data_IF_274915025015
#
_entry.id   IF_274915025015
#
_cell.length_a   1.000
_cell.length_b   1.000
_cell.length_c   1.000
_cell.angle_alpha   90.00
_cell.angle_beta   90.00
_cell.angle_gamma   90.00
#
_symmetry.space_group_name_H-M   'P 1'
#
loop_
_entity.id
_entity.type
_entity.pdbx_description
1 polymer ?
#
# COMPACT_ATOMS: atom_id res chain seq x y z
N UNK A 1 20.92 -2.78 28.43
CA UNK A 1 20.06 -4.17 28.31
C UNK A 1 20.37 -4.19 26.51
N UNK A 2 21.54 -4.64 26.12
CA UNK A 2 21.58 -4.48 24.35
C UNK A 2 20.06 -4.93 23.68
N UNK A 3 19.42 -4.50 23.19
CA UNK A 3 18.47 -5.05 22.58
C UNK A 3 19.29 -5.51 21.19
N UNK A 4 19.23 -6.49 21.24
CA UNK A 4 19.58 -7.49 19.95
C UNK A 4 18.18 -6.73 18.85
N UNK A 5 19.69 -5.84 17.61
CA UNK A 5 19.97 -5.50 16.69
C UNK A 5 19.59 -6.28 15.61
N UNK A 6 18.27 -6.50 15.52
CA UNK A 6 17.96 -7.83 14.66
C UNK A 6 18.29 -7.24 13.41
N UNK A 7 18.49 -7.20 11.98
CA UNK A 7 19.27 -6.77 10.81
C UNK A 7 17.75 -6.08 10.36
N UNK A 8 17.70 -4.94 9.89
CA UNK A 8 16.69 -4.58 9.12
C UNK A 8 16.17 -5.55 8.28
N UNK A 9 15.11 -5.48 7.63
CA UNK A 9 14.69 -6.76 6.28
C UNK A 9 14.70 -5.50 5.43
N UNK A 10 14.89 -6.94 4.26
CA UNK A 10 16.18 -6.28 2.76
C UNK A 10 14.67 -6.69 1.62
N UNK A 11 14.82 -6.34 1.02
CA UNK A 11 14.11 -6.17 -0.42
C UNK A 11 15.29 -5.63 -1.72
N UNK A 12 15.31 -7.02 -2.56
CA UNK A 12 16.23 -6.33 -3.67
C UNK A 12 14.89 -6.60 -5.00
N UNK A 13 15.24 -5.31 -5.13
CA UNK A 13 14.44 -5.50 -6.63
C UNK A 13 15.40 -5.41 -8.15
N UNK A 14 15.46 -6.36 -8.83
CA UNK A 14 16.26 -6.70 -9.82
C UNK A 14 15.04 -6.52 -10.77
N UNK A 15 15.61 -5.55 -11.61
CA UNK A 15 15.12 -5.18 -12.95
C UNK A 15 16.61 -4.75 -14.50
N UNK A 16 15.97 -4.19 -15.18
CA UNK A 16 16.67 -3.54 -16.73
C UNK A 16 15.90 -2.38 -16.67
N UNK A 17 16.58 -1.12 -16.02
CA UNK A 17 16.35 0.71 -15.83
C UNK A 17 15.85 1.02 -17.11
N UNK A 18 16.82 0.71 -18.16
CA UNK A 18 16.52 1.05 -19.60
C UNK A 18 15.17 0.31 -20.47
N UNK A 19 14.81 -0.59 -20.02
CA UNK A 19 13.91 -1.16 -20.61
C UNK A 19 12.54 -0.98 -20.18
N UNK A 20 11.48 -0.89 -21.01
CA UNK A 20 10.57 -0.37 -21.30
C UNK A 20 10.13 0.54 -20.32
N UNK A 21 9.46 0.45 -19.52
CA UNK A 21 8.91 1.26 -18.32
C UNK A 21 9.29 0.92 -16.95
N UNK A 22 10.25 -0.66 -16.81
CA UNK A 22 10.96 -0.84 -15.91
C UNK A 22 11.11 -0.40 -14.24
N UNK A 23 12.17 0.74 -14.54
CA UNK A 23 11.93 1.92 -13.59
C UNK A 23 11.31 2.38 -13.00
N UNK A 24 10.20 2.76 -13.87
CA UNK A 24 9.17 3.67 -13.20
C UNK A 24 8.16 2.41 -12.29
N UNK A 25 7.76 1.10 -12.70
CA UNK A 25 7.34 0.27 -12.05
C UNK A 25 7.97 -0.48 -10.62
N UNK A 26 9.66 -0.59 -11.10
CA UNK A 26 10.54 -0.50 -9.80
C UNK A 26 10.17 -0.10 -8.85
N UNK A 27 10.56 1.39 -9.14
CA UNK A 27 10.53 2.33 -8.80
C UNK A 27 8.97 2.67 -7.12
N UNK A 28 8.05 2.24 -8.28
CA UNK A 28 6.91 2.12 -7.84
C UNK A 28 6.60 0.98 -6.45
N UNK A 29 7.14 0.02 -6.67
CA UNK A 29 7.37 -1.22 -5.79
C UNK A 29 7.89 -0.80 -4.86
N UNK A 30 8.89 0.10 -4.74
CA UNK A 30 9.80 0.56 -3.90
C UNK A 30 9.66 1.28 -3.01
N UNK A 31 8.70 2.06 -3.71
CA UNK A 31 8.35 3.23 -2.12
C UNK A 31 6.60 2.50 -1.90
N UNK A 32 6.13 1.68 -2.31
CA UNK A 32 5.24 0.71 -1.42
C UNK A 32 5.74 -0.21 -0.47
N UNK A 33 7.07 -0.77 -0.48
CA UNK A 33 8.36 -1.79 0.81
C UNK A 33 8.13 -0.36 1.79
N UNK A 34 8.96 0.68 1.18
CA UNK A 34 9.17 1.64 1.77
C UNK A 34 8.47 2.51 2.93
N UNK A 35 6.93 2.19 2.47
CA UNK A 35 6.47 2.67 4.09
C UNK A 35 6.21 1.92 4.68
N UNK A 36 6.40 0.70 4.96
CA UNK A 36 6.23 -0.76 5.80
C UNK A 36 7.53 -0.28 6.90
N UNK A 37 8.79 0.57 7.02
CA UNK A 37 9.94 0.55 7.24
C UNK A 37 10.92 -0.79 6.68
N UNK A 38 10.61 -1.51 5.82
CA UNK A 38 11.41 -2.29 4.95
C UNK A 38 12.50 -1.68 4.17
N UNK A 39 14.12 -2.04 4.15
CA UNK A 39 14.93 -1.20 3.44
C UNK A 39 14.36 -1.56 1.90
N UNK A 40 14.82 -0.63 1.20
CA UNK A 40 14.79 -1.44 -1.05
C UNK A 40 16.28 -1.16 -1.18
N UNK A 41 16.41 -2.09 -1.66
CA UNK A 41 17.61 -1.76 -3.03
C UNK A 41 16.78 -2.35 -4.06
N UNK A 42 17.85 -1.13 -5.42
CA UNK A 42 16.85 -0.82 -6.39
C UNK A 42 18.62 -1.71 -7.41
N UNK A 43 18.27 -2.85 -8.09
CA UNK A 43 19.75 -3.23 -8.65
C UNK A 43 19.15 -3.31 -10.28
N UNK A 44 19.89 -2.33 -11.01
CA UNK A 44 19.85 -2.43 -12.48
C UNK A 44 21.05 -3.58 -13.44
N UNK A 45 19.90 -4.50 -13.90
CA UNK A 45 20.48 -5.89 -14.26
C UNK A 45 21.34 -5.72 -15.03
N UNK A 46 21.29 -4.35 -16.22
CA UNK A 46 22.18 -4.42 -17.60
C UNK A 46 23.51 -3.21 -17.05
N UNK A 47 23.89 -3.38 -15.69
CA UNK A 47 25.43 -2.81 -15.21
C UNK A 47 25.91 -3.23 -14.24
N UNK A 48 25.17 -4.34 -13.66
CA UNK A 48 25.41 -5.08 -12.29
C UNK A 48 26.25 -6.37 -12.39
N UNK A 49 27.39 -6.87 -12.12
CA UNK A 49 28.06 -8.41 -11.98
C UNK A 49 27.55 -9.40 -10.87
N UNK A 50 28.00 -10.47 -11.57
CA UNK A 50 27.09 -11.58 -10.98
C UNK A 50 27.29 -11.93 -8.95
N UNK A 51 28.36 -11.17 -8.64
CA UNK A 51 29.00 -11.44 -7.66
C UNK A 51 28.00 -10.74 -6.89
N UNK A 52 27.72 -8.84 -6.99
CA UNK A 52 26.69 -8.31 -6.28
C UNK A 52 25.32 -8.79 -6.85
N UNK A 53 24.97 -9.00 -7.61
CA UNK A 53 23.59 -10.02 -7.67
C UNK A 53 23.21 -11.12 -7.01
N UNK A 54 24.49 -11.58 -6.59
CA UNK A 54 24.41 -12.92 -5.60
C UNK A 54 24.31 -13.01 -4.43
N UNK A 55 25.16 -11.68 -4.00
CA UNK A 55 25.31 -10.72 -2.44
C UNK A 55 23.82 -10.40 -2.30
N UNK A 56 22.93 -9.45 -3.58
CA UNK A 56 21.86 -8.95 -2.88
C UNK A 56 21.02 -10.63 -2.69
N UNK A 57 21.00 -11.25 -3.58
CA UNK A 57 20.26 -12.23 -3.67
C UNK A 57 20.10 -13.05 -2.38
N UNK A 58 21.19 -13.24 -1.94
CA UNK A 58 21.55 -14.03 0.00
C UNK A 58 21.29 -12.88 0.92
N UNK A 59 21.21 -11.80 0.69
CA UNK A 59 20.93 -10.86 2.11
C UNK A 59 19.60 -10.52 1.90
N UNK A 60 18.63 -10.22 1.01
CA UNK A 60 17.49 -10.09 1.20
C UNK A 60 16.48 -10.80 1.50
N UNK A 61 15.68 -10.47 2.50
CA UNK A 61 14.76 -10.99 2.50
C UNK A 61 13.39 -11.38 1.84
N UNK A 62 13.35 -10.57 1.07
CA UNK A 62 12.76 -10.58 -0.77
C UNK A 62 13.06 -10.19 -2.00
N UNK A 63 13.11 -11.12 -3.09
CA UNK A 63 13.29 -10.37 -4.27
C UNK A 63 12.18 -10.29 -5.28
N UNK A 64 12.48 -9.18 -5.81
CA UNK A 64 11.48 -8.62 -7.19
C UNK A 64 12.18 -8.69 -7.83
N UNK A 65 11.47 -9.49 -9.35
CA UNK A 65 12.20 -9.40 -10.37
C UNK A 65 11.15 -8.66 -11.54
N UNK A 66 11.98 -7.46 -12.47
CA UNK A 66 11.32 -6.93 -13.51
C UNK A 66 11.66 -8.24 -14.44
N UNK A 67 10.93 -8.58 -15.76
CA UNK A 67 11.54 -9.22 -17.26
C UNK A 67 12.36 -8.43 -17.75
N UNK A 68 13.51 -8.91 -17.99
CA UNK A 68 14.42 -8.58 -18.65
C UNK A 68 14.07 -8.78 -20.45
N UNK A 69 14.91 -7.76 -21.41
CA UNK A 69 14.29 -8.08 -22.62
C UNK A 69 14.94 -9.25 -23.16
N UNK A 70 14.32 -9.87 -23.92
CA UNK A 70 14.63 -11.58 -24.79
C UNK A 70 15.67 -11.24 -25.75
N UNK A 71 15.73 -9.85 -26.40
CA UNK A 71 16.89 -9.56 -27.08
C UNK A 71 17.18 -8.01 -26.97
N UNK A 72 18.66 -7.51 -27.86
CA UNK A 72 18.98 -6.08 -27.71
C UNK A 72 20.57 -6.81 -26.96
N UNK A 73 20.91 -5.27 -26.68
CA UNK A 73 22.37 -5.43 -26.31
C UNK A 73 22.86 -6.04 -24.89
N UNK A 74 22.02 -5.61 -24.08
CA UNK A 74 22.45 -6.27 -22.28
C UNK A 74 21.26 -8.01 -22.00
N UNK A 75 20.75 -8.23 -23.54
CA UNK A 75 19.61 -9.29 -23.28
C UNK A 75 20.73 -10.70 -22.36
N UNK A 76 21.73 -10.79 -23.01
CA UNK A 76 22.32 -12.07 -22.35
C UNK A 76 23.14 -11.88 -21.51
N UNK A 77 23.52 -10.62 -21.12
CA UNK A 77 23.88 -10.44 -19.98
C UNK A 77 23.06 -10.29 -18.83
N UNK A 78 21.70 -9.61 -18.83
CA UNK A 78 20.18 -9.40 -17.75
C UNK A 78 19.89 -11.33 -17.84
N UNK A 79 20.05 -12.04 -19.02
CA UNK A 79 19.79 -13.35 -18.62
C UNK A 79 20.43 -13.93 -17.78
N UNK A 80 21.66 -13.54 -17.29
CA UNK A 80 22.62 -14.43 -16.90
C UNK A 80 22.29 -13.82 -15.31
N UNK A 81 22.58 -12.64 -15.18
CA UNK A 81 22.39 -12.00 -14.13
C UNK A 81 20.94 -12.64 -13.33
N UNK A 82 19.53 -12.99 -14.19
CA UNK A 82 18.57 -13.21 -13.73
C UNK A 82 18.62 -14.71 -12.77
N UNK A 83 19.41 -15.48 -13.79
CA UNK A 83 19.66 -16.68 -13.62
C UNK A 83 20.61 -17.48 -12.22
N UNK A 84 21.72 -15.95 -12.23
CA UNK A 84 22.10 -16.05 -10.79
C UNK A 84 21.39 -15.93 -9.27
N UNK A 85 20.54 -14.88 -9.27
CA UNK A 85 19.21 -14.57 -8.79
C UNK A 85 18.40 -15.82 -8.60
N UNK A 86 18.02 -16.58 -9.53
CA UNK A 86 17.23 -17.87 -9.33
C UNK A 86 18.23 -18.90 -8.54
N UNK A 87 19.64 -19.08 -9.39
CA UNK A 87 20.31 -19.93 -8.27
C UNK A 87 20.60 -19.65 -6.75
N UNK A 88 20.66 -18.42 -6.15
CA UNK A 88 20.95 -17.79 -5.05
C UNK A 88 19.66 -17.51 -3.88
N UNK A 89 17.88 -17.84 -4.89
CA UNK A 89 16.81 -17.81 -4.15
C UNK A 89 17.14 -19.45 -2.96
N UNK A 90 16.12 -18.61 -1.95
CA UNK A 90 16.21 -20.20 -0.85
C UNK A 90 14.13 -20.31 -0.64
N UNK A 91 14.19 -21.15 0.35
CA UNK A 91 12.43 -21.35 1.24
C UNK A 91 11.92 -20.07 1.88
N UNK A 92 13.17 -19.42 2.90
CA UNK A 92 12.98 -18.93 3.50
C UNK A 92 12.42 -17.21 2.91
N UNK A 93 12.54 -17.36 1.68
CA UNK A 93 12.59 -15.83 0.92
C UNK A 93 11.11 -15.42 0.54
N UNK A 94 10.82 -14.36 -0.02
CA UNK A 94 9.71 -13.93 -0.54
C UNK A 94 9.67 -13.63 -1.80
N UNK A 95 9.20 -13.42 -2.90
CA UNK A 95 9.67 -12.83 -4.40
C UNK A 95 8.34 -12.35 -4.81
N UNK A 96 8.72 -11.52 -5.70
CA UNK A 96 7.62 -10.95 -6.43
C UNK A 96 8.09 -10.75 -7.92
N UNK A 97 7.45 -10.76 -9.15
CA UNK A 97 7.34 -10.59 -10.14
C UNK A 97 6.64 -9.28 -11.16
N UNK A 98 7.30 -8.77 -11.74
CA UNK A 98 6.62 -7.92 -12.66
C UNK A 98 7.17 -7.67 -14.59
N UNK A 99 6.02 -7.77 -15.19
CA UNK A 99 6.64 -7.48 -16.64
C UNK A 99 7.03 -5.71 -16.68
N UNK A 100 7.97 -5.32 -17.64
CA UNK A 100 8.75 -4.63 -17.52
C UNK A 100 8.01 -3.49 -18.80
N UNK A 101 6.80 -4.10 -19.46
CA UNK A 101 6.20 -3.24 -20.62
C UNK A 101 6.92 -3.11 -21.82
N UNK A 102 7.95 -3.69 -21.97
CA UNK A 102 8.66 -3.95 -23.15
C UNK A 102 7.83 -4.60 -23.92
N UNK A 103 8.53 -4.60 -25.40
CA UNK A 103 7.87 -5.46 -26.70
C UNK A 103 8.39 -6.97 -26.71
N UNK A 104 9.51 -6.96 -26.08
CA UNK A 104 9.89 -8.42 -25.99
C UNK A 104 10.53 -8.81 -24.90
N UNK A 105 9.17 -8.88 -23.65
CA UNK A 105 9.63 -9.25 -22.61
C UNK A 105 9.78 -10.61 -22.13
N UNK A 106 11.14 -11.01 -21.13
CA UNK A 106 10.95 -12.80 -21.20
C UNK A 106 9.60 -13.04 -20.58
N UNK A 107 8.73 -14.37 -20.45
CA UNK A 107 7.97 -14.81 -20.27
C UNK A 107 7.71 -15.06 -18.59
N UNK A 108 6.90 -14.13 -17.75
CA UNK A 108 6.83 -14.17 -16.68
C UNK A 108 6.48 -15.32 -15.44
N UNK A 109 5.82 -16.27 -16.11
CA UNK A 109 5.34 -17.27 -15.82
C UNK A 109 6.53 -18.38 -15.57
N UNK A 110 7.29 -18.53 -16.92
CA UNK A 110 8.90 -19.26 -16.65
C UNK A 110 9.63 -18.75 -15.59
N UNK A 111 9.45 -17.78 -15.33
CA UNK A 111 10.69 -17.30 -14.21
C UNK A 111 9.91 -17.46 -12.55
N UNK A 112 8.48 -17.18 -12.67
CA UNK A 112 7.53 -17.64 -11.98
C UNK A 112 7.86 -19.33 -11.66
N UNK A 113 7.88 -20.35 -12.30
CA UNK A 113 8.09 -21.62 -11.64
C UNK A 113 9.22 -21.67 -11.46
N UNK A 114 10.44 -21.52 -11.94
CA UNK A 114 11.74 -21.55 -11.16
C UNK A 114 11.78 -20.80 -9.87
N UNK A 115 11.44 -19.77 -9.78
CA UNK A 115 11.44 -19.21 -8.43
C UNK A 115 10.53 -20.35 -7.85
N UNK A 116 9.25 -20.85 -7.93
CA UNK A 116 8.57 -21.88 -6.82
C UNK A 116 9.73 -22.92 -6.70
N UNK A 117 10.45 -23.45 -7.87
CA UNK A 117 10.93 -24.64 -7.17
C UNK A 117 12.02 -24.53 -6.47
N UNK A 118 12.82 -23.19 -5.98
CA UNK A 118 13.44 -22.86 -5.01
C UNK A 118 12.62 -22.94 -3.54
N UNK A 119 11.15 -23.20 -3.33
CA UNK A 119 10.30 -23.37 -2.43
C UNK A 119 10.47 -21.86 -1.78
N UNK A 120 10.81 -20.69 -1.91
CA UNK A 120 10.63 -19.36 -1.60
C UNK A 120 9.09 -18.71 -1.96
N UNK A 121 8.30 -18.46 -1.46
CA UNK A 121 6.95 -17.80 -1.45
C UNK A 121 7.08 -17.18 -2.33
N UNK A 122 5.95 -16.85 -2.92
CA UNK A 122 5.25 -15.69 -3.85
C UNK A 122 4.42 -14.59 -2.67
N UNK A 123 4.49 -13.22 -2.78
CA UNK A 123 4.16 -12.58 -2.15
C UNK A 123 2.84 -11.78 -3.04
N UNK A 124 3.02 -11.65 -3.89
CA UNK A 124 1.74 -10.88 -4.64
C UNK A 124 1.79 -11.46 -5.99
N UNK A 125 0.22 -11.63 -6.87
CA UNK A 125 0.50 -12.41 -8.25
C UNK A 125 1.17 -11.22 -9.07
N UNK A 126 1.48 -12.04 -9.98
CA UNK A 126 2.59 -11.50 -11.43
C UNK A 126 2.40 -10.39 -11.57
N UNK A 127 2.59 -9.22 -11.46
CA UNK A 127 2.21 -8.08 -12.56
C UNK A 127 1.93 -8.23 -13.89
N UNK A 128 1.08 -8.09 -14.81
CA UNK A 128 1.62 -8.45 -16.12
C UNK A 128 0.83 -6.90 -16.35
N UNK A 129 1.16 -6.59 -17.68
CA UNK A 129 1.28 -5.02 -17.78
C UNK A 129 -0.11 -5.38 -19.88
N UNK A 130 -1.25 -5.62 -19.73
CA UNK A 130 -1.66 -5.85 -20.59
C UNK A 130 -2.12 -4.72 -21.36
N UNK A 131 -2.00 -3.30 -20.93
CA UNK A 131 -2.15 -2.24 -21.84
C UNK A 131 -0.75 -1.43 -21.26
N UNK A 132 -0.86 0.45 -21.40
CA UNK A 132 0.22 1.08 -21.41
C UNK A 132 0.13 1.17 -19.33
N UNK A 133 1.27 1.76 -19.32
CA UNK A 133 1.71 1.87 -17.82
C UNK A 133 0.92 3.27 -17.56
N UNK A 134 -0.66 3.23 -16.40
CA UNK A 134 -1.06 3.92 -16.44
C UNK A 134 -0.81 4.39 -14.40
N UNK A 135 -2.01 5.57 -14.04
CA UNK A 135 -1.47 5.39 -12.48
C UNK A 135 -1.96 4.24 -11.83
N UNK A 136 -3.13 3.48 -12.58
CA UNK A 136 -3.63 2.63 -11.75
C UNK A 136 -2.57 1.36 -12.01
N UNK A 137 -1.55 1.45 -12.44
CA UNK A 137 -0.37 0.52 -12.55
C UNK A 137 0.90 0.93 -11.34
N UNK A 138 1.29 2.20 -11.34
CA UNK A 138 1.81 2.73 -10.00
C UNK A 138 1.11 2.27 -8.99
N UNK A 139 -0.35 2.47 -9.10
CA UNK A 139 -0.75 1.98 -7.78
C UNK A 139 -0.80 0.37 -7.48
N UNK A 140 -0.94 -0.36 -8.44
CA UNK A 140 -0.88 -1.84 -8.30
C UNK A 140 0.52 -2.39 -7.69
N UNK A 141 1.53 -1.32 -8.78
CA UNK A 141 3.03 -1.83 -8.10
C UNK A 141 3.43 -1.59 -6.47
N UNK A 142 3.02 0.25 -5.94
CA UNK A 142 2.84 0.13 -5.20
C UNK A 142 2.23 -0.68 -3.63
N UNK A 143 0.85 -0.85 -4.31
CA UNK A 143 -0.06 -2.00 -3.15
C UNK A 143 0.88 -3.55 -2.96
N UNK A 144 1.45 -4.03 -4.04
CA UNK A 144 1.91 -5.51 -3.90
C UNK A 144 3.13 -5.14 -3.33
N UNK A 145 3.90 -3.84 -3.39
CA UNK A 145 5.30 -3.48 -2.52
C UNK A 145 5.05 -3.75 -1.05
N UNK A 146 4.04 -2.82 -1.11
CA UNK A 146 3.08 -2.52 0.56
C UNK A 146 2.78 -3.82 1.19
N UNK A 147 2.06 -4.55 0.58
CA UNK A 147 1.96 -6.47 0.66
C UNK A 147 3.12 -6.65 1.21
N UNK A 148 4.20 -6.57 0.17
CA UNK A 148 5.16 -7.79 0.38
C UNK A 148 6.01 -7.17 2.14
N UNK A 149 6.16 -5.82 1.94
CA UNK A 149 6.50 -5.08 3.32
C UNK A 149 5.79 -5.38 4.53
N UNK A 150 4.30 -5.56 4.55
CA UNK A 150 3.94 -5.51 5.68
C UNK A 150 3.84 -7.46 5.85
N UNK A 151 3.83 -8.04 4.82
CA UNK A 151 4.33 -9.95 4.91
C UNK A 151 5.71 -10.03 6.04
N UNK A 152 6.96 -8.85 5.66
CA UNK A 152 8.11 -8.97 6.25
C UNK A 152 8.54 -8.54 7.78
N UNK A 153 7.03 -7.67 7.99
CA UNK A 153 7.33 -6.92 9.28
C UNK A 153 6.22 -7.40 10.01
N UNK A 154 5.42 -8.34 9.39
CA UNK A 154 4.33 -9.09 10.66
C UNK A 154 4.71 -9.30 11.62
N UNK A 155 5.53 -10.52 12.04
CA UNK A 155 6.02 -11.16 13.00
C UNK A 155 6.80 -10.05 13.98
N UNK A 156 6.88 -8.89 13.41
CA UNK A 156 7.71 -7.43 14.31
C UNK A 156 6.39 -6.49 15.05
N UNK A 157 5.80 -6.61 14.03
CA UNK A 157 4.23 -5.90 14.51
C UNK A 157 3.44 -6.62 15.68
N UNK A 158 3.53 -7.96 14.92
CA UNK A 158 2.34 -8.61 16.23
C UNK A 158 3.38 -8.89 17.68
N UNK A 159 4.84 -8.58 17.80
CA UNK A 159 5.25 -8.06 18.84
C UNK A 159 5.08 -6.85 19.63
N UNK A 160 5.09 -5.96 18.74
CA UNK A 160 5.00 -4.60 18.68
C UNK A 160 3.46 -4.68 19.74
N UNK A 161 2.91 -4.77 19.44
CA UNK A 161 1.34 -5.12 19.56
C UNK A 161 1.24 -5.60 20.82
N UNK A 162 1.75 -6.91 21.41
CA UNK A 162 1.70 -7.52 22.65
C UNK A 162 2.77 -7.11 23.58
N UNK A 163 3.39 -6.27 23.41
CA UNK A 163 4.34 -5.43 24.15
C UNK A 163 4.13 -4.17 25.21
N UNK A 164 2.83 -3.58 24.21
CA UNK A 164 2.00 -3.03 25.32
C UNK A 164 1.68 -3.32 26.56
N UNK A 165 1.68 -2.54 27.85
CA UNK A 165 0.83 -2.89 28.94
C UNK A 165 -0.31 -2.78 28.81
N UNK A 166 -0.94 -3.80 29.46
CA UNK A 166 -2.40 -4.14 28.76
C UNK A 166 -3.51 -3.39 29.69
N UNK A 167 -3.31 -2.77 30.18
CA UNK A 167 -4.22 -1.71 30.72
C UNK A 167 -4.09 -0.17 30.16
N UNK A 168 -2.78 -0.11 29.76
CA UNK A 168 -2.45 1.52 28.55
C UNK A 168 -3.43 0.73 27.40
N UNK A 169 -3.27 -0.27 26.80
CA UNK A 169 -3.76 -0.94 25.33
C UNK A 169 -5.68 -0.80 25.64
N UNK A 170 -6.16 -1.17 27.00
CA UNK A 170 -7.50 -0.86 26.96
C UNK A 170 -7.83 0.34 27.08
N UNK A 171 -7.36 1.48 28.10
CA UNK A 171 -7.57 2.88 28.41
C UNK A 171 -7.59 3.54 26.95
N UNK A 172 -6.37 3.29 25.98
CA UNK A 172 -6.13 3.88 24.47
C UNK A 172 -7.15 3.49 23.86
N UNK A 173 -7.98 1.96 23.85
CA UNK A 173 -9.33 1.42 23.49
C UNK A 173 -10.71 2.09 23.83
N UNK A 174 -10.74 3.38 24.72
CA UNK A 174 -11.46 3.94 25.07
C UNK A 174 -11.91 5.52 24.76
N UNK A 175 -11.27 5.76 23.89
CA UNK A 175 -10.71 6.92 23.06
C UNK A 175 -11.93 6.71 21.87
N UNK A 176 -12.78 7.35 22.36
CA UNK A 176 -14.60 7.34 21.53
C UNK A 176 -14.25 8.38 19.78
N UNK A 177 -14.88 7.47 19.00
CA UNK A 177 -14.56 7.97 17.73
C UNK A 177 -15.89 7.65 16.49
N UNK A 178 -16.43 8.61 16.00
CA UNK A 178 -17.16 7.75 14.97
C UNK A 178 -16.81 6.74 13.95
N UNK A 179 -17.29 6.34 13.07
CA UNK A 179 -17.00 5.65 12.15
C UNK A 179 -17.35 6.26 10.89
N UNK A 180 -16.12 6.14 9.94
CA UNK A 180 -16.15 7.12 8.44
C UNK A 180 -15.09 6.35 7.59
N UNK A 181 -15.51 6.22 6.45
CA UNK A 181 -14.95 5.75 5.12
C UNK A 181 -14.21 7.41 4.67
N UNK A 182 -12.88 6.83 4.31
CA UNK A 182 -12.36 7.67 3.17
C UNK A 182 -12.08 7.44 2.36
N UNK A 183 -12.36 7.83 1.16
CA UNK A 183 -12.47 7.52 -0.43
C UNK A 183 -11.65 8.68 -1.44
N UNK A 184 -11.09 8.61 -1.81
CA UNK A 184 -10.02 9.46 -2.54
C UNK A 184 -9.73 8.64 -4.16
N UNK A 185 -9.74 9.56 -5.04
CA UNK A 185 -9.33 9.29 -6.52
C UNK A 185 -8.40 10.48 -6.67
N UNK A 186 -7.44 10.00 -8.02
CA UNK A 186 -6.56 10.50 -8.72
C UNK A 186 -6.42 9.89 -10.08
N UNK A 187 -7.21 10.46 -10.99
CA UNK A 187 -6.63 10.14 -12.55
C UNK A 187 -7.73 8.57 -12.48
N UNK A 188 -6.99 7.71 -12.94
CA UNK A 188 -7.53 5.82 -13.15
C UNK A 188 -7.22 5.60 -11.76
N UNK A 189 -6.25 5.78 -10.71
CA UNK A 189 -6.55 5.80 -9.19
C UNK A 189 -7.51 5.85 -8.17
N UNK A 190 -8.18 4.91 -7.69
CA UNK A 190 -8.83 4.96 -6.24
C UNK A 190 -8.89 4.29 -5.25
N UNK A 191 -9.30 4.67 -4.04
CA UNK A 191 -9.08 4.14 -2.68
C UNK A 191 -9.95 4.70 -1.72
N UNK A 192 -9.90 3.88 -0.87
CA UNK A 192 -11.16 4.01 0.37
C UNK A 192 -10.28 3.13 1.70
N UNK A 193 -10.90 3.93 2.86
CA UNK A 193 -10.31 3.17 4.06
C UNK A 193 -11.13 3.58 5.16
N UNK A 194 -11.76 2.38 5.90
CA UNK A 194 -12.32 2.24 7.24
C UNK A 194 -11.03 3.36 7.94
N UNK A 195 -12.25 4.50 8.56
CA UNK A 195 -11.38 5.49 9.40
C UNK A 195 -12.69 5.76 10.73
N UNK A 196 -11.70 5.85 11.72
CA UNK A 196 -12.03 6.16 13.28
C UNK A 196 -11.62 7.32 13.70
N UNK A 197 -10.24 7.92 13.51
CA UNK A 197 -9.19 8.81 14.31
C UNK A 197 -9.63 9.98 12.95
N UNK A 198 -10.78 10.62 13.47
CA UNK A 198 -10.81 12.00 13.04
C UNK A 198 -11.48 12.64 13.76
N UNK A 199 -11.00 14.11 14.25
CA UNK A 199 -11.12 15.54 14.60
C UNK A 199 -11.51 16.76 14.01
N UNK A 200 -12.34 17.55 14.01
CA UNK A 200 -12.54 18.61 13.55
C UNK A 200 -11.32 19.78 14.23
N UNK A 201 -10.35 20.49 13.24
CA UNK A 201 -9.18 20.97 13.85
C UNK A 201 -9.32 22.25 13.79
N UNK A 202 -10.55 22.81 13.05
CA UNK A 202 -10.29 24.33 12.63
C UNK A 202 -12.13 24.89 12.12
N UNK A 203 -12.31 25.82 12.70
CA UNK A 203 -13.78 26.83 12.28
C UNK A 203 -13.63 27.10 11.10
N UNK A 204 -12.28 28.12 10.43
CA UNK A 204 -12.37 29.00 9.89
C UNK A 204 -10.73 29.21 8.88
N UNK A 205 -10.58 28.32 7.76
CA UNK A 205 -11.86 27.86 7.19
C UNK A 205 -11.68 26.76 8.08
N UNK A 206 -13.18 25.75 8.10
CA UNK A 206 -13.53 24.55 8.29
C UNK A 206 -12.59 23.61 8.22
N UNK A 207 -12.01 23.23 8.91
CA UNK A 207 -10.96 21.88 8.69
C UNK A 207 -11.13 20.67 9.59
N UNK A 208 -10.37 19.43 9.47
CA UNK A 208 -10.41 17.85 10.02
C UNK A 208 -9.03 17.87 9.95
N UNK A 209 -8.80 16.98 10.90
CA UNK A 209 -7.26 15.90 11.16
C UNK A 209 -7.58 14.70 10.89
N UNK A 210 -6.75 13.88 10.64
CA UNK A 210 -7.34 12.57 10.15
C UNK A 210 -5.83 11.39 10.45
N UNK A 211 -6.23 11.03 11.16
CA UNK A 211 -4.54 10.02 10.76
C UNK A 211 -5.31 8.54 10.39
N UNK A 212 -3.56 8.33 9.17
CA UNK A 212 -3.69 7.47 8.16
C UNK A 212 -2.54 6.60 8.16
N UNK A 213 -2.54 5.72 8.96
CA UNK A 213 -1.16 4.65 8.68
C UNK A 213 -0.68 4.50 7.33
N UNK A 214 1.05 4.65 7.09
CA UNK A 214 1.94 4.88 6.38
C UNK A 214 1.35 3.88 5.28
N UNK A 215 1.21 2.67 5.65
CA UNK A 215 1.37 1.53 4.80
C UNK A 215 -0.45 1.10 4.13
N UNK A 216 -0.56 1.96 4.71
CA UNK A 216 -2.58 2.17 3.87
C UNK A 216 -2.31 2.51 2.41
N UNK A 217 -3.20 1.77 1.76
CA UNK A 217 -2.86 2.40 -0.32
C UNK A 217 -3.54 3.82 -0.60
N UNK A 218 -4.07 3.69 0.32
CA UNK A 218 -5.00 5.24 0.74
C UNK A 218 -4.04 6.25 0.77
N UNK A 219 -2.87 6.65 1.34
CA UNK A 219 -1.60 7.10 1.81
C UNK A 219 -1.46 7.92 0.52
N UNK A 220 -1.16 7.27 -0.50
CA UNK A 220 -0.60 8.00 -1.83
C UNK A 220 -1.55 9.02 -2.57
N UNK A 221 -2.85 8.58 -2.18
CA UNK A 221 -3.79 9.45 -2.74
C UNK A 221 -4.25 10.66 -1.57
N UNK A 222 -3.31 10.92 -0.60
CA UNK A 222 -3.59 12.01 0.34
C UNK A 222 -2.26 12.94 0.62
N UNK A 223 -1.55 13.09 -0.31
CA UNK A 223 -0.57 14.17 -0.13
C UNK A 223 -1.06 15.36 -0.04
N UNK A 224 -0.32 16.21 0.23
CA UNK A 224 -0.71 17.88 0.32
C UNK A 224 -0.91 18.45 -1.56
N UNK A 225 -1.86 19.00 -1.20
CA UNK A 225 -3.19 19.49 -2.35
C UNK A 225 -4.17 18.26 -3.17
N UNK A 226 -3.43 17.24 -2.33
CA UNK A 226 -4.60 15.89 -2.98
C UNK A 226 -6.37 16.21 -2.00
N UNK A 227 -7.18 15.54 -3.06
CA UNK A 227 -9.02 15.91 -2.50
C UNK A 227 -9.42 14.18 -2.11
N UNK A 228 -9.86 14.43 -1.41
CA UNK A 228 -11.03 13.17 -0.84
C UNK A 228 -11.90 13.50 0.10
N UNK A 229 -13.15 12.45 -0.19
CA UNK A 229 -14.36 12.77 0.63
C UNK A 229 -13.84 11.55 2.27
N UNK A 230 -14.45 12.56 2.80
CA UNK A 230 -15.11 11.76 4.32
C UNK A 230 -16.00 11.69 4.26
N UNK A 231 -16.83 10.40 4.51
CA UNK A 231 -18.46 9.20 4.34
C UNK A 231 -18.59 9.32 5.89
N UNK A 232 -19.23 9.71 6.71
CA UNK A 232 -19.81 9.29 8.02
C UNK A 232 -20.94 8.49 8.17
N UNK A 233 -20.91 7.11 8.53
CA UNK A 233 -21.72 6.15 8.35
C UNK A 233 -22.72 6.37 10.03
N UNK A 234 -23.54 6.00 9.29
CA UNK A 234 -25.26 5.67 10.03
C UNK A 234 -24.83 5.00 10.88
N UNK A 235 -25.50 5.22 12.42
CA UNK A 235 -25.92 4.26 13.36
C UNK A 235 -27.13 3.40 12.93
N UNK A 236 -26.93 1.91 12.84
CA UNK A 236 -28.09 1.21 12.50
C UNK A 236 -27.93 0.48 10.96
N UNK A 237 -26.83 1.35 10.31
CA UNK A 237 -27.06 1.35 8.87
C UNK A 237 -25.09 1.12 8.05
N UNK A 238 -24.50 0.68 9.15
CA UNK A 238 -23.52 1.14 8.68
C UNK A 238 -22.20 -0.37 8.44
N UNK A 239 -22.89 -1.32 8.93
CA UNK A 239 -22.77 -2.79 9.29
C UNK A 239 -21.51 -3.30 7.64
N UNK A 240 -22.80 -2.73 6.77
CA UNK A 240 -22.30 -3.77 5.66
C UNK A 240 -21.51 -2.81 4.86
N UNK A 241 -21.22 -1.64 5.13
CA UNK A 241 -19.54 -0.74 4.18
C UNK A 241 -18.81 -0.93 5.32
N UNK A 242 -18.96 -1.34 6.44
CA UNK A 242 -17.62 -1.48 7.63
C UNK A 242 -17.31 -2.82 7.25
N UNK A 243 -17.99 -3.97 6.88
CA UNK A 243 -17.32 -5.32 6.84
C UNK A 243 -16.67 -5.56 5.42
N UNK A 244 -17.25 -4.53 4.24
CA UNK A 244 -16.86 -4.14 3.17
C UNK A 244 -15.24 -3.78 3.45
N UNK A 245 -15.35 -2.77 3.96
CA UNK A 245 -13.98 -2.03 3.55
C UNK A 245 -13.12 -2.33 5.09
N UNK A 246 -13.11 -3.29 5.57
CA UNK A 246 -12.61 -4.21 6.44
C UNK A 246 -11.61 -5.58 5.87
N UNK A 247 -12.03 -6.31 4.70
CA UNK A 247 -11.61 -7.09 3.61
C UNK A 247 -10.56 -6.27 3.42
N UNK A 248 -9.47 -7.35 3.37
CA UNK A 248 -8.16 -7.30 2.63
C UNK A 248 -8.53 -7.54 0.97
N UNK A 249 -8.17 -5.84 0.25
CA UNK A 249 -8.04 -5.92 -1.40
C UNK A 249 -6.66 -6.65 -1.63
N UNK A 250 -6.65 -7.62 -2.69
CA UNK A 250 -5.48 -7.33 -3.41
C UNK A 250 -5.16 -6.33 -3.82
N UNK A 251 -3.86 -6.09 -4.34
CA UNK A 251 -3.25 -4.82 -5.13
C UNK A 251 -3.87 -4.76 -6.23
N UNK A 252 -4.34 -3.42 -6.42
CA UNK A 252 -5.02 -2.98 -8.01
C UNK A 252 -6.45 -3.79 -8.04
N UNK A 253 -7.24 -4.47 -6.85
CA UNK A 253 -8.45 -4.35 -6.95
C UNK A 253 -9.17 -3.92 -6.72
N UNK A 254 -10.59 -3.46 -7.51
CA UNK A 254 -11.87 -2.32 -7.61
C UNK A 254 -12.37 -2.72 -5.31
N UNK A 255 -11.76 -1.35 -5.16
CA UNK A 255 -12.35 -1.63 -3.25
C UNK A 255 -13.54 -0.65 -3.61
N UNK A 256 -13.99 -0.74 -4.39
CA UNK A 256 -15.80 -0.31 -4.69
C UNK A 256 -17.30 -1.15 -5.23
N UNK A 257 -16.14 -2.56 -5.94
CA UNK A 257 -17.08 -3.35 -6.07
C UNK A 257 -18.29 -3.93 -5.36
N UNK A 258 -19.36 -3.58 -6.05
CA UNK A 258 -20.20 -3.68 -5.00
C UNK A 258 -20.82 -2.96 -4.15
N UNK A 259 -20.38 -1.25 -4.02
CA UNK A 259 -20.79 -0.32 -3.33
C UNK A 259 -21.58 0.73 -4.24
N UNK A 260 -22.36 1.20 -4.08
CA UNK A 260 -23.45 2.24 -4.70
C UNK A 260 -22.21 3.11 -4.12
N UNK A 261 -22.11 4.45 -5.30
CA UNK A 261 -21.10 5.55 -5.26
C UNK A 261 -21.58 7.05 -6.26
N UNK A 262 -21.16 7.33 -6.04
CA UNK A 262 -21.84 8.81 -6.42
C UNK A 262 -20.44 9.96 -6.65
N UNK A 263 -20.46 10.69 -7.57
CA UNK A 263 -18.92 11.51 -7.85
C UNK A 263 -19.52 12.87 -7.75
N UNK A 264 -17.93 13.03 -6.31
CA UNK A 264 -18.05 14.47 -5.53
C UNK A 264 -18.05 15.62 -6.75
N UNK A 265 -17.86 16.72 -5.84
CA UNK A 265 -17.45 17.93 -6.80
C UNK A 265 -15.77 17.56 -7.30
N UNK A 266 -14.95 17.44 -5.98
CA UNK A 266 -13.64 17.03 -6.73
C UNK A 266 -13.40 15.70 -7.02
N UNK A 267 -14.20 14.90 -7.69
CA UNK A 267 -14.15 13.88 -8.52
C UNK A 267 -14.24 12.41 -7.49
N UNK A 268 -13.70 12.52 -6.05
CA UNK A 268 -13.89 11.40 -5.27
C UNK A 268 -15.07 10.64 -5.25
N UNK A 269 -15.05 9.27 -4.78
CA UNK A 269 -16.34 8.78 -4.12
C UNK A 269 -17.16 9.10 -3.18
N UNK A 270 -18.17 9.66 -3.17
CA UNK A 270 -19.46 9.63 -2.29
C UNK A 270 -20.08 8.33 -2.09
N UNK A 271 -20.46 7.59 -1.10
CA UNK A 271 -21.18 6.69 -0.79
C UNK A 271 -22.33 7.14 -0.51
N UNK A 272 -23.26 6.35 -1.48
CA UNK A 272 -24.72 6.55 -1.05
C UNK A 272 -25.23 6.48 -0.16
N UNK A 273 -24.87 5.26 0.82
CA UNK A 273 -26.07 4.50 2.38
C UNK A 273 -24.99 5.44 2.93
N UNK A 274 -24.06 6.22 2.92
CA UNK A 274 -23.63 7.30 3.97
C UNK A 274 -24.16 8.29 4.62
N UNK A 275 -24.32 8.49 6.15
CA UNK A 275 -25.30 9.68 6.93
C UNK A 275 -24.92 11.10 6.25
N UNK A 276 -23.32 11.31 5.92
CA UNK A 276 -23.57 12.32 5.62
C UNK A 276 -21.56 12.59 4.85
N UNK A 277 -21.68 13.40 3.96
CA UNK A 277 -20.10 13.36 3.13
C UNK A 277 -19.59 14.78 3.51
N UNK A 278 -18.32 15.14 3.78
CA UNK A 278 -17.72 15.98 3.08
C UNK A 278 -16.54 16.32 2.44
N UNK A 279 -16.28 17.14 1.55
CA UNK A 279 -15.26 16.85 0.17
C UNK A 279 -13.92 18.13 0.83
N UNK A 280 -13.16 17.01 0.68
CA UNK A 280 -11.94 17.92 1.67
C UNK A 280 -10.46 18.13 0.90
N UNK A 281 -9.73 19.15 1.23
CA UNK A 281 -8.57 19.02 0.31
C UNK A 281 -7.37 19.29 1.61
N UNK A 282 -6.26 18.26 1.36
CA UNK A 282 -5.07 17.98 1.80
C UNK A 282 -4.17 19.51 2.27
N UNK A 283 -4.23 20.07 3.72
CA UNK A 283 -3.35 21.11 3.63
C UNK A 283 -1.69 21.06 4.13
N UNK A 284 -1.71 19.85 4.73
CA UNK A 284 -0.47 20.04 5.81
C UNK A 284 -0.54 18.16 6.09
N UNK A 285 0.77 18.16 6.60
CA UNK A 285 1.02 16.37 7.19
C UNK A 285 1.94 16.53 8.37
N UNK A 286 1.47 16.01 9.59
CA UNK A 286 2.57 15.54 10.24
C UNK A 286 2.95 13.98 10.36
N UNK A 287 4.15 14.13 10.59
CA UNK A 287 4.63 12.36 10.34
C UNK A 287 4.41 12.09 11.74
N UNK A 288 4.28 10.96 11.73
CA UNK A 288 4.42 10.21 13.48
C UNK A 288 5.23 8.89 13.17
N UNK A 289 5.08 8.07 14.07
CA UNK A 289 5.72 6.55 13.75
C UNK A 289 5.15 5.87 12.75
N UNK A 290 3.96 5.22 12.79
CA UNK A 290 3.40 4.72 12.03
C UNK A 290 2.35 5.24 11.18
N UNK A 291 1.80 6.43 11.54
CA UNK A 291 0.66 7.27 10.78
C UNK A 291 1.52 8.62 9.90
N UNK A 292 0.86 8.92 9.48
CA UNK A 292 0.60 10.84 9.03
C UNK A 292 -0.56 11.07 9.80
N UNK A 293 -0.71 12.19 10.35
CA UNK A 293 -1.80 13.15 11.07
C UNK A 293 -2.10 14.15 9.41
N UNK A 294 -2.82 13.89 9.02
CA UNK A 294 -3.30 14.22 8.01
C UNK A 294 -4.71 15.86 8.31
N UNK A 295 -3.96 16.88 8.34
CA UNK A 295 -4.45 18.08 8.28
C UNK A 295 -5.39 18.77 6.91
N UNK A 296 -6.69 18.92 6.74
CA UNK A 296 -7.43 19.17 5.42
C UNK A 296 -8.40 20.09 5.91
N UNK A 297 -8.61 20.98 4.47
CA UNK A 297 -10.18 22.03 4.52
C UNK A 297 -11.26 21.23 4.34
N UNK A 298 -12.43 21.67 4.22
CA UNK A 298 -13.62 21.04 4.05
C UNK A 298 -14.40 22.38 2.86
N UNK A 299 -14.44 21.79 2.07
CA UNK A 299 -15.03 22.88 0.97
C UNK A 299 -16.36 22.93 0.75
N UNK A 300 -17.31 21.55 1.26
CA UNK A 300 -18.45 21.55 0.91
C UNK A 300 -19.12 20.05 1.80
N UNK A 301 -19.70 20.08 2.21
CA UNK A 301 -20.48 19.25 2.91
C UNK A 301 -22.49 19.10 3.21
N UNK A 302 -22.96 17.76 2.80
CA UNK A 302 -24.62 17.59 3.03
C UNK A 302 -24.58 16.31 4.20
N UNK A 303 -25.72 16.41 4.76
CA UNK A 303 -26.25 15.42 5.45
C UNK A 303 -27.41 14.58 4.91
N UNK A 304 -27.48 13.76 4.92
CA UNK A 304 -28.97 12.60 4.02
C UNK A 304 -29.80 12.75 4.94
N UNK A 305 -29.54 12.59 6.53
CA UNK A 305 -30.82 12.49 7.16
C UNK A 305 -30.34 13.29 8.59
N UNK A 306 -30.67 14.46 9.05
CA UNK A 306 -30.46 15.00 10.25
C UNK A 306 -31.13 14.22 11.41
N UNK A 307 -32.03 13.45 11.50
CA UNK A 307 -32.68 13.22 12.56
C UNK A 307 -31.70 11.64 12.78
N UNK A 308 -30.67 11.23 11.75
CA UNK A 308 -30.21 9.98 12.02
C UNK A 308 -28.93 9.89 12.88
N UNK A 309 -28.14 9.65 13.43
CA UNK A 309 -27.13 9.38 14.61
C UNK A 309 -26.14 8.68 14.03
N UNK A 310 -24.71 9.65 14.30
CA UNK A 310 -23.67 8.79 13.42
C UNK A 310 -22.94 7.61 14.32
N UNK A 311 -22.55 6.16 13.74
CA UNK A 311 -22.02 5.79 14.25
C UNK A 311 -21.20 5.40 14.47
N UNK A 312 -20.57 5.04 15.88
CA UNK A 312 -19.40 5.47 16.95
C UNK A 312 -18.48 4.19 17.22
N UNK A 313 -17.46 3.93 16.79
CA UNK A 313 -16.29 2.90 17.07
C UNK A 313 -16.03 2.20 18.39
N UNK A 314 -16.84 1.83 18.98
CA UNK A 314 -16.34 0.96 20.28
C UNK A 314 -15.23 0.23 20.58
N UNK A 315 -14.30 0.28 20.96
CA UNK A 315 -13.22 -0.49 20.85
C UNK A 315 -13.39 -0.91 22.58
N UNK A 316 -12.15 -2.60 22.45
CA UNK A 316 -11.79 -2.89 23.44
C UNK A 316 -10.32 -2.22 24.16
N UNK A 317 -9.20 -1.89 22.59
CA UNK A 317 -7.85 -2.24 22.69
C UNK A 317 -7.51 -1.13 22.04
N UNK A 318 -6.79 -0.55 22.16
CA UNK A 318 -5.92 0.49 21.15
C UNK A 318 -5.54 0.45 19.90
N UNK A 319 -5.24 -0.84 19.94
CA UNK A 319 -4.62 -1.48 18.46
C UNK A 319 -5.34 -1.88 17.67
N UNK A 320 -6.66 -1.87 17.72
CA UNK A 320 -7.40 -1.62 16.37
C UNK A 320 -8.24 -0.71 16.22
N UNK A 321 -7.67 0.02 15.10
CA UNK A 321 -8.80 1.28 13.91
C UNK A 321 -9.01 0.92 13.25
#
# INVERSE_FOLDING_TARGET
SEHNAKAEKVVAIFYEADYGEADRLANAIAMGVDKTGVAVELVDLAHVDASEVREWSLQADAVVIGMPCQSGLHAAHTEAMVDTVLAAMHPKQTFGLFESAGADDRSIYLLRNGLQESGAREAFPPIVIKEGVTTATDQLCSEAGTDMGQWLTRDKSIKQMKSLDGDLDKALGRISGGLYIITAQKDAAASAMLASWVMQASSEPPGISIAVAKDRAIESLMRVGDRFVLNVLEEGNHLDLMKHFLKRFAPGADRFEGVKTQPASNGAPILTEALAYLECTVISRLETADHWVVYSTVDVGRVANADARTAVHHRKVGNHY
#
